data_IF_086783626247
#
_entry.id   IF_086783626247
#
_cell.length_a   1.000
_cell.length_b   1.000
_cell.length_c   1.000
_cell.angle_alpha   90.00
_cell.angle_beta   90.00
_cell.angle_gamma   90.00
#
_symmetry.space_group_name_H-M   'P 1'
#
loop_
_entity.id
_entity.type
_entity.pdbx_description
1 polymer ?
#
# COMPACT_ATOMS: atom_id res chain seq x y z
N UNK A 1 -21.68 -7.34 18.90
CA UNK A 1 -21.49 -7.78 17.96
C UNK A 1 -22.75 -7.98 17.59
N UNK A 2 -23.52 -7.49 16.60
CA UNK A 2 -24.26 -7.08 15.61
C UNK A 2 -24.67 -7.67 14.50
N UNK A 3 -24.73 -8.75 14.09
CA UNK A 3 -25.32 -9.06 12.25
C UNK A 3 -26.43 -8.82 11.97
N UNK A 4 -26.77 -7.75 10.69
CA UNK A 4 -27.98 -7.68 10.06
C UNK A 4 -27.98 -9.04 8.86
N UNK A 5 -28.01 -9.84 8.63
CA UNK A 5 -29.12 -10.56 7.57
C UNK A 5 -29.93 -10.69 7.35
N UNK A 6 -30.12 -9.99 6.20
CA UNK A 6 -31.68 -9.54 5.88
C UNK A 6 -31.99 -10.82 4.92
N UNK A 7 -33.05 -11.93 5.89
CA UNK A 7 -33.60 -12.54 5.32
C UNK A 7 -34.86 -12.34 4.42
N UNK A 8 -34.68 -12.27 2.86
CA UNK A 8 -35.62 -12.13 2.07
C UNK A 8 -36.31 -13.44 1.56
N UNK A 9 -37.67 -13.46 1.94
CA UNK A 9 -38.55 -14.95 1.96
C UNK A 9 -38.56 -14.91 0.55
N UNK A 10 -38.49 -16.12 -0.21
CA UNK A 10 -39.48 -16.55 -1.66
C UNK A 10 -38.98 -15.84 -2.72
N UNK A 11 -38.60 -16.50 -3.29
CA UNK A 11 -38.21 -16.17 -5.29
C UNK A 11 -37.12 -16.79 -5.63
N UNK A 12 -37.11 -18.05 -6.60
CA UNK A 12 -36.06 -18.08 -7.43
C UNK A 12 -34.94 -16.91 -7.92
N UNK A 13 -34.42 -15.81 -7.53
CA UNK A 13 -33.28 -15.08 -8.08
C UNK A 13 -32.16 -16.16 -7.40
N UNK A 14 -31.11 -16.16 -8.57
CA UNK A 14 -30.25 -16.07 -8.63
C UNK A 14 -29.48 -15.18 -7.70
N UNK A 15 -29.11 -15.24 -6.66
CA UNK A 15 -28.76 -14.43 -6.03
C UNK A 15 -26.92 -14.63 -6.16
N UNK A 16 -26.71 -14.16 -7.18
CA UNK A 16 -25.05 -13.01 -7.86
C UNK A 16 -24.93 -13.10 -6.13
N UNK A 17 -23.93 -13.44 -5.33
CA UNK A 17 -23.52 -13.04 -3.93
C UNK A 17 -22.92 -11.71 -4.28
N UNK A 18 -23.71 -10.32 -3.83
CA UNK A 18 -23.01 -9.57 -4.38
C UNK A 18 -21.19 -9.64 -3.65
N UNK A 19 -20.34 -9.49 -4.29
CA UNK A 19 -18.67 -9.27 -4.47
C UNK A 19 -18.48 -8.45 -2.94
N UNK A 20 -17.64 -9.23 -2.17
CA UNK A 20 -17.47 -8.58 -0.90
C UNK A 20 -16.68 -7.44 -0.98
N UNK A 21 -17.02 -6.74 -0.35
CA UNK A 21 -16.62 -4.95 -0.32
C UNK A 21 -14.34 -5.34 0.14
N UNK A 22 -14.06 -4.42 -0.19
CA UNK A 22 -12.48 -4.84 -0.25
C UNK A 22 -12.09 -4.81 1.03
N UNK A 23 -12.74 -4.27 1.42
CA UNK A 23 -12.24 -4.15 3.39
C UNK A 23 -12.43 -5.52 3.74
N UNK A 24 -13.19 -5.78 3.81
CA UNK A 24 -13.61 -7.54 4.00
C UNK A 24 -12.55 -8.62 3.46
N UNK A 25 -12.08 -8.38 1.76
CA UNK A 25 -11.49 -9.28 1.23
C UNK A 25 -9.46 -9.17 1.81
N UNK A 26 -9.37 -7.95 2.21
CA UNK A 26 -8.45 -7.36 2.69
C UNK A 26 -8.11 -7.87 4.41
N UNK A 27 -9.27 -8.32 5.25
CA UNK A 27 -8.95 -8.00 6.51
C UNK A 27 -8.42 -8.64 7.86
N UNK A 28 -7.36 -9.90 6.83
CA UNK A 28 -6.05 -10.18 7.55
C UNK A 28 -4.90 -9.00 7.29
N UNK A 29 -4.60 -9.16 5.98
CA UNK A 29 -3.89 -7.79 5.61
C UNK A 29 -3.87 -6.72 6.85
N UNK A 30 -4.97 -6.24 6.73
CA UNK A 30 -5.20 -5.07 7.79
C UNK A 30 -5.38 -5.83 9.23
N UNK A 31 -5.25 -6.45 9.29
CA UNK A 31 -5.20 -7.24 10.89
C UNK A 31 -3.59 -7.35 10.96
N UNK A 32 -3.30 -8.21 10.34
CA UNK A 32 -1.52 -7.90 10.49
C UNK A 32 -0.80 -6.90 10.51
N UNK A 33 -1.29 -5.67 9.38
CA UNK A 33 -0.74 -4.42 9.49
C UNK A 33 -1.00 -3.41 11.28
N UNK A 34 -2.22 -3.66 11.68
CA UNK A 34 -2.44 -3.16 12.77
C UNK A 34 -1.58 -4.24 13.65
N UNK A 35 -1.43 -5.37 13.70
CA UNK A 35 -0.50 -5.48 14.79
C UNK A 35 0.82 -5.09 14.57
N UNK A 36 1.57 -5.10 13.72
CA UNK A 36 2.67 -4.51 12.96
C UNK A 36 3.11 -3.30 13.92
N UNK A 37 2.13 -2.39 13.59
CA UNK A 37 2.55 -0.83 14.27
C UNK A 37 2.42 -1.42 15.65
N UNK A 38 1.37 -1.94 16.03
CA UNK A 38 1.80 -2.20 18.03
C UNK A 38 2.80 -2.63 18.08
N UNK A 39 3.40 -3.87 17.70
CA UNK A 39 4.68 -4.25 17.61
C UNK A 39 5.79 -3.20 17.51
N UNK A 40 5.87 -2.40 16.16
CA UNK A 40 6.77 -1.22 16.41
C UNK A 40 7.34 0.14 17.38
N UNK A 41 5.62 0.17 18.13
CA UNK A 41 5.61 1.01 19.20
C UNK A 41 6.30 0.65 20.83
N UNK A 42 6.13 -0.53 20.60
CA UNK A 42 6.00 -1.76 21.55
C UNK A 42 7.91 -1.64 21.47
N UNK A 43 8.44 -1.78 20.44
CA UNK A 43 10.00 -2.11 20.19
C UNK A 43 10.68 -0.44 20.65
N UNK A 44 9.71 0.55 19.84
CA UNK A 44 10.80 1.82 20.42
C UNK A 44 10.51 2.20 21.76
N UNK A 45 9.44 1.77 22.64
CA UNK A 45 8.93 1.99 24.09
C UNK A 45 10.61 0.88 24.58
N UNK A 46 10.72 -0.10 23.94
CA UNK A 46 11.85 -1.10 25.01
C UNK A 46 13.34 -0.44 24.57
N UNK A 47 13.57 1.07 23.69
CA UNK A 47 14.21 1.99 23.77
C UNK A 47 14.57 3.23 24.48
N UNK A 48 13.62 3.52 24.62
CA UNK A 48 12.97 4.69 25.37
C UNK A 48 12.26 5.07 26.28
N UNK A 49 12.06 3.72 26.55
CA UNK A 49 11.34 3.34 28.34
C UNK A 49 13.04 3.44 29.33
N UNK A 50 13.94 3.17 28.68
CA UNK A 50 14.60 2.84 29.91
C UNK A 50 15.97 4.26 30.00
N UNK A 51 15.58 5.03 29.10
CA UNK A 51 16.50 6.49 29.10
C UNK A 51 15.52 7.26 29.64
N UNK A 52 14.02 7.38 29.56
CA UNK A 52 12.99 7.96 29.90
C UNK A 52 13.76 8.05 31.39
N UNK A 53 13.23 6.55 32.26
CA UNK A 53 13.79 6.23 33.58
C UNK A 53 14.88 6.52 34.42
N UNK A 54 15.92 6.77 32.90
CA UNK A 54 17.06 6.47 33.40
C UNK A 54 17.55 8.58 34.53
N UNK A 55 18.61 8.34 35.91
CA UNK A 55 19.53 9.11 36.36
C UNK A 55 19.71 10.54 35.16
N UNK A 56 19.96 11.80 35.16
CA UNK A 56 20.21 12.45 34.05
C UNK A 56 21.53 12.48 33.92
N UNK A 57 22.21 11.97 35.15
CA UNK A 57 23.92 11.84 35.17
C UNK A 57 24.24 10.60 34.48
N UNK A 58 23.38 9.17 34.27
CA UNK A 58 23.92 8.43 33.91
C UNK A 58 25.07 8.23 32.43
N UNK A 59 26.16 7.63 32.57
CA UNK A 59 26.91 7.56 31.93
C UNK A 59 26.50 6.64 30.51
N UNK A 60 25.32 5.93 30.74
CA UNK A 60 25.05 4.63 29.62
C UNK A 60 23.76 4.45 30.28
N UNK A 61 22.65 4.17 29.26
CA UNK A 61 21.43 3.56 29.89
C UNK A 61 21.34 2.01 28.62
N UNK A 62 21.26 1.00 29.34
CA UNK A 62 20.70 0.26 28.88
C UNK A 62 19.74 -0.61 28.25
N UNK A 63 19.46 -0.84 27.05
CA UNK A 63 18.83 -0.72 26.01
C UNK A 63 18.32 -1.76 25.09
N UNK A 64 16.71 -2.28 24.59
CA UNK A 64 16.91 -3.39 24.20
C UNK A 64 16.41 -3.13 22.78
N UNK A 65 16.88 -3.00 21.63
CA UNK A 65 17.04 -3.06 20.19
C UNK A 65 16.17 -4.37 19.55
N UNK A 66 16.51 -5.61 20.16
CA UNK A 66 16.51 -6.80 19.70
C UNK A 66 14.57 -7.01 19.20
N UNK A 67 13.57 -6.27 19.54
CA UNK A 67 12.12 -5.79 19.14
C UNK A 67 12.58 -5.14 17.83
N UNK A 68 13.18 -4.55 16.87
CA UNK A 68 13.61 -3.88 16.19
C UNK A 68 14.34 -4.85 15.21
N UNK A 69 14.94 -5.64 15.82
CA UNK A 69 16.15 -6.82 14.73
C UNK A 69 14.51 -7.64 14.35
N UNK A 70 13.92 -8.08 15.16
CA UNK A 70 12.82 -8.83 14.93
C UNK A 70 11.79 -8.76 13.72
N UNK A 71 11.15 -7.39 14.42
CA UNK A 71 10.33 -6.87 13.06
C UNK A 71 11.02 -7.00 12.15
N UNK A 72 12.20 -6.16 11.55
CA UNK A 72 13.13 -6.34 10.34
C UNK A 72 12.91 -7.84 9.80
N UNK A 73 13.39 -8.57 10.55
CA UNK A 73 13.38 -10.01 9.84
C UNK A 73 11.99 -10.58 9.77
N UNK A 74 11.21 -10.27 10.03
CA UNK A 74 9.54 -11.19 10.18
C UNK A 74 8.29 -10.51 9.05
N UNK A 75 8.57 -8.93 9.53
CA UNK A 75 7.23 -8.14 8.73
C UNK A 75 7.12 -8.26 7.09
N UNK A 76 7.93 -8.95 6.56
CA UNK A 76 7.61 -9.21 4.84
C UNK A 76 6.99 -10.28 4.90
N UNK A 77 7.30 -11.27 5.16
CA UNK A 77 6.71 -13.52 5.52
C UNK A 77 5.22 -13.02 6.07
N UNK A 78 5.58 -12.10 7.26
CA UNK A 78 3.63 -11.74 7.66
C UNK A 78 3.10 -11.50 6.74
N UNK A 79 3.07 -10.11 6.08
CA UNK A 79 2.44 -9.62 5.35
C UNK A 79 1.88 -10.52 3.77
N UNK A 80 3.28 -11.21 3.27
CA UNK A 80 3.04 -11.92 2.15
C UNK A 80 1.69 -13.37 2.56
N UNK A 81 2.54 -13.47 3.86
CA UNK A 81 1.08 -14.69 4.17
C UNK A 81 -0.10 -14.24 4.43
N UNK A 82 -0.54 -12.86 4.82
CA UNK A 82 -1.68 -12.54 5.05
C UNK A 82 -2.52 -12.23 3.87
N UNK A 83 -1.74 -11.95 2.67
CA UNK A 83 -2.13 -11.45 1.65
C UNK A 83 -2.38 -12.70 0.71
N UNK A 84 -1.56 -13.97 1.17
CA UNK A 84 -1.96 -15.12 0.13
C UNK A 84 -3.36 -15.87 1.09
N UNK A 85 -3.32 -15.58 2.47
CA UNK A 85 -4.68 -16.20 3.06
C UNK A 85 -5.66 -15.46 2.81
N UNK A 86 -6.20 -14.29 2.54
CA UNK A 86 -6.93 -13.52 2.09
C UNK A 86 -7.20 -13.79 0.58
N UNK A 87 -6.10 -13.97 -0.31
CA UNK A 87 -6.58 -14.04 -1.67
C UNK A 87 -6.80 -15.39 -1.78
N UNK A 88 -6.56 -16.65 -1.35
CA UNK A 88 -7.19 -18.42 -1.04
C UNK A 88 -8.51 -18.32 -0.73
N UNK A 89 -9.02 -17.48 0.23
CA UNK A 89 -10.17 -17.32 0.97
C UNK A 89 -11.34 -16.42 -0.23
N UNK A 90 -10.72 -16.03 -1.44
CA UNK A 90 -11.81 -15.34 -2.30
C UNK A 90 -11.39 -15.64 -4.31
N UNK A 91 -10.52 -16.85 -4.38
CA UNK A 91 -10.19 -17.07 -5.40
C UNK A 91 -11.34 -16.57 -6.83
N UNK A 92 -12.48 -16.17 -6.74
CA UNK A 92 -13.02 -16.09 -7.85
C UNK A 92 -13.32 -14.27 -7.94
N UNK A 93 -13.15 -13.57 -7.23
CA UNK A 93 -13.14 -12.07 -7.25
C UNK A 93 -11.73 -11.84 -7.44
N UNK A 94 -10.76 -12.45 -6.89
CA UNK A 94 -9.14 -12.56 -7.27
C UNK A 94 -8.72 -12.07 -8.65
N UNK A 95 -9.47 -13.58 -9.30
CA UNK A 95 -10.01 -14.22 -10.80
C UNK A 95 -10.30 -12.70 -11.79
N UNK A 96 -11.39 -12.46 -11.25
CA UNK A 96 -11.95 -10.62 -11.67
C UNK A 96 -11.27 -9.68 -11.97
N UNK A 97 -10.23 -9.63 -10.62
CA UNK A 97 -9.66 -8.56 -10.26
C UNK A 97 -8.35 -8.33 -11.33
N UNK A 98 -7.80 -9.44 -11.76
CA UNK A 98 -6.63 -10.05 -12.21
C UNK A 98 -7.45 -9.99 -14.34
N UNK A 99 -8.46 -9.94 -14.18
CA UNK A 99 -8.67 -9.71 -15.32
C UNK A 99 -9.26 -8.11 -15.86
N UNK A 100 -9.74 -7.53 -14.53
CA UNK A 100 -9.69 -6.35 -14.60
C UNK A 100 -8.52 -5.04 -14.87
N UNK A 101 -7.39 -5.80 -13.64
CA UNK A 101 -6.29 -5.12 -13.72
C UNK A 101 -5.35 -5.25 -15.25
N UNK A 102 -5.41 -6.56 -15.63
CA UNK A 102 -5.16 -6.59 -17.01
C UNK A 102 -5.51 -5.64 -18.36
N UNK A 103 -6.96 -5.43 -18.26
CA UNK A 103 -7.46 -4.36 -19.42
C UNK A 103 -7.07 -3.00 -18.79
N UNK A 104 -7.00 -2.49 -17.30
CA UNK A 104 -6.30 -1.13 -17.46
C UNK A 104 -5.23 -1.22 -17.72
N UNK A 105 -4.02 -2.15 -17.53
CA UNK A 105 -2.61 -1.86 -17.98
C UNK A 105 -2.77 -2.03 -19.33
N UNK A 106 -3.62 -2.31 -20.16
CA UNK A 106 -3.56 -2.29 -21.71
C UNK A 106 -3.90 -0.87 -22.09
N UNK A 107 -4.43 -0.48 -21.32
CA UNK A 107 -5.33 0.87 -21.58
C UNK A 107 -4.14 1.91 -21.04
N UNK A 108 -3.00 1.87 -20.09
CA UNK A 108 -2.08 2.43 -19.96
C UNK A 108 -0.79 2.11 -20.33
N UNK A 109 -0.72 1.00 -21.12
CA UNK A 109 0.66 0.83 -22.33
C UNK A 109 -0.38 1.90 -23.26
N UNK A 110 -1.12 1.56 -23.83
CA UNK A 110 -1.57 2.23 -25.25
C UNK A 110 -1.75 3.74 -24.88
N UNK A 111 -2.05 4.66 -23.78
CA UNK A 111 -1.91 5.41 -23.22
C UNK A 111 -0.35 6.26 -23.84
N UNK A 112 0.64 5.63 -23.21
CA UNK A 112 1.93 5.35 -22.89
C UNK A 112 2.57 5.56 -24.40
N UNK A 113 2.37 4.50 -25.30
CA UNK A 113 2.45 4.77 -26.75
C UNK A 113 2.08 5.79 -27.24
N UNK A 114 0.96 6.56 -27.03
CA UNK A 114 0.27 7.58 -27.61
C UNK A 114 1.55 8.78 -27.36
N UNK A 115 1.62 9.10 -25.94
CA UNK A 115 2.17 9.90 -25.30
C UNK A 115 3.74 9.90 -26.00
N UNK A 116 4.58 8.75 -26.32
CA UNK A 116 6.05 8.22 -27.01
C UNK A 116 5.44 8.86 -28.00
N UNK A 117 4.93 8.68 -29.02
CA UNK A 117 4.40 9.38 -30.47
C UNK A 117 4.53 10.68 -30.44
N UNK A 118 4.04 11.36 -29.27
CA UNK A 118 4.08 12.76 -28.76
C UNK A 118 5.20 13.57 -28.92
N UNK A 119 5.69 12.95 -27.82
CA UNK A 119 7.42 13.29 -27.93
C UNK A 119 8.71 13.18 -28.99
N UNK A 120 8.09 12.06 -29.43
CA UNK A 120 8.67 11.74 -31.21
C UNK A 120 8.57 12.83 -32.51
N UNK A 121 7.30 13.09 -32.13
CA UNK A 121 6.81 14.44 -32.90
C UNK A 121 7.15 15.61 -32.55
N UNK A 122 7.53 15.63 -31.30
CA UNK A 122 7.77 17.25 -30.75
C UNK A 122 9.23 17.62 -30.54
N UNK A 123 9.99 16.39 -30.82
CA UNK A 123 11.44 16.66 -30.30
C UNK A 123 12.25 16.02 -31.40
N UNK A 124 11.45 15.67 -32.77
CA UNK A 124 11.98 15.15 -33.96
C UNK A 124 12.93 14.19 -33.78
N UNK A 125 12.57 13.32 -33.48
CA UNK A 125 13.52 11.39 -33.61
C UNK A 125 14.45 11.63 -33.60
N UNK A 126 15.67 12.72 -32.92
CA UNK A 126 17.12 13.13 -32.88
C UNK A 126 17.58 12.01 -31.41
N UNK A 127 17.65 10.89 -31.68
CA UNK A 127 18.89 10.34 -31.09
C UNK A 127 18.66 10.95 -29.49
N UNK A 128 18.44 11.28 -28.23
CA UNK A 128 18.78 11.54 -26.95
C UNK A 128 20.52 10.75 -27.06
N UNK A 129 21.40 11.56 -27.04
CA UNK A 129 22.95 11.13 -26.95
C UNK A 129 22.75 11.27 -25.40
N UNK A 130 21.76 11.31 -24.29
CA UNK A 130 22.10 10.81 -23.43
C UNK A 130 21.52 9.10 -22.85
N UNK A 131 22.84 8.87 -21.66
CA UNK A 131 22.61 7.42 -21.83
C UNK A 131 21.36 6.98 -20.85
N UNK A 132 20.20 7.09 -21.02
CA UNK A 132 19.25 6.65 -20.53
C UNK A 132 18.66 6.18 -21.94
N UNK A 133 18.13 4.50 -21.41
CA UNK A 133 17.26 3.67 -22.19
C UNK A 133 15.27 4.36 -22.03
N UNK A 134 15.33 4.61 -22.97
CA UNK A 134 13.51 5.38 -23.13
C UNK A 134 12.75 4.55 -22.16
N UNK A 135 12.19 4.36 -21.10
CA UNK A 135 11.01 3.00 -20.66
C UNK A 135 10.26 2.71 -21.93
N UNK A 136 9.87 1.35 -22.00
CA UNK A 136 8.82 0.52 -22.84
C UNK A 136 7.31 1.04 -22.52
N UNK A 137 6.62 0.94 -23.32
CA UNK A 137 5.26 1.30 -22.47
C UNK A 137 4.68 0.88 -21.69
N UNK A 138 5.03 -1.15 -21.70
CA UNK A 138 4.84 -1.46 -19.92
C UNK A 138 5.86 -1.03 -19.04
N UNK A 139 6.61 -0.97 -19.45
CA UNK A 139 7.70 0.36 -17.89
C UNK A 139 6.82 1.15 -17.42
N UNK A 140 6.52 2.10 -18.72
CA UNK A 140 5.80 3.59 -18.09
C UNK A 140 4.38 3.57 -17.40
N UNK A 141 3.91 2.25 -18.01
CA UNK A 141 2.27 2.18 -17.37
C UNK A 141 2.80 1.23 -15.82
N UNK A 142 3.97 0.91 -15.90
CA UNK A 142 3.89 0.02 -13.99
C UNK A 142 4.49 1.57 -13.54
N UNK A 143 5.26 2.59 -14.23
CA UNK A 143 6.05 3.18 -12.92
C UNK A 143 4.82 4.18 -13.13
N UNK A 144 3.79 5.02 -13.52
CA UNK A 144 2.89 5.83 -13.81
C UNK A 144 1.77 5.17 -12.54
N UNK A 145 1.71 4.12 -12.68
CA UNK A 145 0.74 3.08 -11.57
C UNK A 145 0.93 3.05 -10.18
N UNK A 146 2.63 2.95 -10.43
CA UNK A 146 2.97 3.20 -8.70
C UNK A 146 3.66 4.67 -8.23
N UNK A 147 3.46 5.77 -9.34
CA UNK A 147 3.63 7.08 -8.87
C UNK A 147 2.20 7.35 -8.55
N UNK A 148 0.74 7.21 -8.97
CA UNK A 148 -0.22 7.44 -8.56
C UNK A 148 -0.44 6.45 -7.13
N UNK A 149 -0.05 5.28 -6.94
CA UNK A 149 -0.33 4.96 -5.76
C UNK A 149 0.63 5.56 -4.80
N UNK A 150 1.74 6.31 -4.88
CA UNK A 150 2.55 7.11 -4.20
C UNK A 150 2.15 8.60 -3.69
N UNK A 151 1.66 9.06 -5.34
CA UNK A 151 0.94 10.59 -5.07
C UNK A 151 -0.51 10.15 -3.88
N UNK A 152 -1.58 9.03 -4.22
CA UNK A 152 -1.90 9.41 -3.29
C UNK A 152 -2.06 9.05 -1.80
N UNK A 153 -0.90 8.22 -1.79
CA UNK A 153 -0.30 8.21 0.20
C UNK A 153 -0.02 9.75 0.45
N UNK A 154 0.59 10.14 -0.46
CA UNK A 154 1.01 11.21 -0.11
C UNK A 154 0.31 12.90 0.46
N UNK A 155 -1.05 12.31 -0.58
CA UNK A 155 -2.62 12.99 0.05
C UNK A 155 -3.09 12.63 0.82
N UNK A 156 -2.98 11.24 1.09
CA UNK A 156 -3.94 10.30 2.22
C UNK A 156 -3.97 11.25 3.43
N UNK A 157 -2.03 11.19 3.97
CA UNK A 157 -1.45 11.69 5.07
C UNK A 157 -2.49 12.74 5.31
N UNK A 158 -1.84 14.44 5.21
CA UNK A 158 -2.79 15.45 5.39
C UNK A 158 -4.25 15.35 4.97
N UNK A 159 -4.53 14.63 4.28
CA UNK A 159 -6.14 15.10 4.07
C UNK A 159 -7.16 14.01 3.00
N UNK A 160 -7.55 13.18 3.99
CA UNK A 160 -8.15 11.64 3.16
C UNK A 160 -9.16 12.21 1.95
N UNK A 161 -9.83 13.36 1.98
CA UNK A 161 -10.93 13.98 1.39
C UNK A 161 -9.84 14.39 0.14
N UNK A 162 -9.22 14.90 0.00
CA UNK A 162 -8.28 15.17 -1.40
C UNK A 162 -7.69 13.97 -1.80
N UNK A 163 -7.29 12.56 -1.23
CA UNK A 163 -6.81 11.81 -1.66
C UNK A 163 -8.09 10.65 -2.33
N UNK A 164 -8.93 11.43 -1.99
CA UNK A 164 -10.42 10.56 -2.45
C UNK A 164 -10.64 11.27 -3.41
N UNK A 165 -10.46 12.72 -4.00
CA UNK A 165 -10.70 13.31 -4.81
C UNK A 165 -9.82 13.12 -6.02
N UNK A 166 -8.53 12.72 -5.94
CA UNK A 166 -7.36 12.28 -6.48
C UNK A 166 -7.28 11.14 -7.69
N UNK A 167 -8.29 10.24 -6.36
CA UNK A 167 -8.55 8.65 -7.40
C UNK A 167 -9.38 8.97 -8.04
N UNK A 168 -10.70 9.50 -7.97
CA UNK A 168 -12.08 9.80 -8.43
C UNK A 168 -11.35 10.37 -9.94
N UNK A 169 -10.53 11.94 -9.66
CA UNK A 169 -9.92 12.95 -10.88
C UNK A 169 -9.19 11.19 -11.77
N UNK A 170 -8.56 10.59 -11.31
CA UNK A 170 -7.93 9.74 -11.99
C UNK A 170 -8.64 8.81 -12.56
N UNK A 171 -9.19 8.17 -12.30
CA UNK A 171 -10.14 7.33 -12.67
C UNK A 171 -11.08 7.60 -13.86
N UNK A 172 -11.55 8.54 -14.05
CA UNK A 172 -12.34 9.67 -15.07
C UNK A 172 -11.90 9.21 -16.26
N UNK A 173 -10.65 8.78 -16.97
CA UNK A 173 -10.12 8.20 -18.22
C UNK A 173 -10.24 6.65 -18.35
N UNK A 174 -10.26 5.87 -17.70
CA UNK A 174 -10.69 4.61 -17.33
C UNK A 174 -9.67 3.40 -17.80
N UNK A 175 -8.08 4.75 -17.55
CA UNK A 175 -6.82 4.13 -17.45
C UNK A 175 -6.11 3.21 -16.20
N UNK A 176 -7.36 3.67 -15.33
CA UNK A 176 -6.93 3.52 -13.94
C UNK A 176 -8.26 2.87 -13.40
N UNK A 177 -8.40 2.29 -12.44
CA UNK A 177 -9.11 1.74 -11.43
C UNK A 177 -8.60 2.12 -10.25
N UNK A 178 -10.18 2.63 -9.28
CA UNK A 178 -9.44 3.02 -8.05
C UNK A 178 -9.11 2.15 -7.10
N UNK A 179 -9.38 0.81 -7.16
CA UNK A 179 -8.98 -0.36 -6.57
C UNK A 179 -7.70 -0.79 -7.47
N UNK A 180 -7.27 -1.06 -8.33
CA UNK A 180 -5.56 -0.59 -8.73
C UNK A 180 -5.05 0.11 -7.95
N UNK A 181 -5.37 1.59 -8.20
CA UNK A 181 -4.61 2.84 -7.07
C UNK A 181 -4.32 1.92 -5.89
N UNK A 182 -5.94 1.96 -5.30
CA UNK A 182 -5.76 1.60 -3.78
C UNK A 182 -4.34 0.46 -3.33
N UNK A 183 -4.56 -0.59 -4.44
CA UNK A 183 -3.55 -2.10 -4.40
C UNK A 183 -2.59 -1.77 -4.58
N UNK A 184 -1.90 -0.63 -5.38
CA UNK A 184 -0.59 -0.14 -5.21
C UNK A 184 -0.38 0.61 -4.21
N UNK A 185 -1.08 1.52 -3.94
CA UNK A 185 -1.06 2.59 -2.50
C UNK A 185 -0.23 1.56 -1.24
N UNK A 186 -1.03 0.47 -1.13
CA UNK A 186 -1.48 -0.25 -0.32
C UNK A 186 0.22 -1.56 -0.32
N UNK A 187 0.58 -1.63 -1.84
CA UNK A 187 1.90 -2.23 -1.74
C UNK A 187 3.02 -1.08 -1.32
N UNK A 188 3.31 0.02 -1.87
CA UNK A 188 4.38 0.80 -1.85
C UNK A 188 4.47 1.55 -0.23
N UNK A 189 3.27 1.79 0.35
CA UNK A 189 3.07 1.53 1.93
C UNK A 189 4.23 0.68 2.96
N UNK A 190 3.67 -0.55 2.36
CA UNK A 190 4.27 -2.03 3.21
C UNK A 190 5.48 -2.48 2.67
N UNK A 191 6.31 -1.89 1.52
CA UNK A 191 7.70 -1.66 0.80
C UNK A 191 7.84 -0.47 1.06
N UNK A 192 7.55 0.51 1.79
CA UNK A 192 8.30 1.84 2.85
C UNK A 192 8.69 1.30 4.33
N UNK A 193 7.67 0.74 4.88
CA UNK A 193 8.09 0.32 6.12
C UNK A 193 8.59 -0.51 5.96
N UNK A 194 8.46 -1.67 5.06
CA UNK A 194 9.68 -3.03 5.53
C UNK A 194 11.24 -2.38 5.12
N UNK A 195 11.36 -2.12 4.41
CA UNK A 195 12.56 -0.85 4.14
C UNK A 195 13.33 -0.33 5.35
N UNK A 196 12.11 0.95 5.73
CA UNK A 196 12.51 1.27 6.99
C UNK A 196 13.12 0.73 8.45
N UNK A 197 12.21 -0.50 8.19
CA UNK A 197 12.76 -1.07 9.01
C UNK A 197 14.09 -2.08 9.31
N UNK A 198 14.35 -2.52 8.07
CA UNK A 198 15.45 -3.24 7.69
C UNK A 198 16.96 -1.75 7.56
N UNK A 199 16.29 -0.64 7.13
CA UNK A 199 17.13 0.42 7.92
C UNK A 199 17.25 0.48 9.39
N UNK A 200 16.39 0.35 10.05
CA UNK A 200 16.49 0.09 11.73
C UNK A 200 17.18 -0.59 12.59
N UNK A 201 17.16 -1.66 11.49
CA UNK A 201 18.06 -2.91 12.42
C UNK A 201 19.32 -3.14 11.88
N UNK A 202 20.08 -2.14 10.69
CA UNK A 202 21.40 -1.88 10.83
C UNK A 202 21.78 -0.34 11.52
N UNK A 203 20.95 0.17 12.14
CA UNK A 203 20.99 1.32 12.65
C UNK A 203 21.93 1.11 13.65
N UNK A 204 23.18 1.57 14.09
CA UNK A 204 24.01 1.68 15.29
C UNK A 204 23.83 2.27 16.70
N UNK A 205 23.32 3.78 16.99
CA UNK A 205 22.22 4.47 17.40
C UNK A 205 20.94 3.90 17.67
N UNK A 206 20.59 2.95 19.18
CA UNK A 206 19.54 2.62 19.50
C UNK A 206 18.62 3.63 19.46
N UNK A 207 18.50 5.20 19.26
CA UNK A 207 17.64 6.24 19.49
C UNK A 207 17.10 6.17 17.94
N UNK A 208 18.03 6.74 17.14
CA UNK A 208 17.87 6.29 15.60
C UNK A 208 17.62 5.22 14.83
N UNK A 209 17.65 3.83 15.59
CA UNK A 209 17.10 2.65 15.23
C UNK A 209 15.36 3.01 16.15
N UNK A 210 15.33 3.15 17.17
CA UNK A 210 13.47 3.75 17.50
C UNK A 210 12.82 4.53 16.71
N UNK A 211 13.66 5.65 16.55
CA UNK A 211 12.86 6.62 15.64
C UNK A 211 12.29 6.14 14.13
N UNK A 212 13.41 5.63 13.23
CA UNK A 212 13.23 4.60 12.52
C UNK A 212 11.95 3.16 12.42
N UNK A 213 12.29 3.01 13.33
CA UNK A 213 10.66 1.89 13.93
C UNK A 213 9.38 2.45 13.84
N UNK A 214 9.29 3.89 14.16
CA UNK A 214 8.02 4.60 14.42
C UNK A 214 8.14 5.25 13.52
N UNK A 215 8.66 5.24 12.19
CA UNK A 215 8.66 5.77 10.85
C UNK A 215 8.20 4.92 9.75
N UNK A 216 8.20 3.61 10.46
CA UNK A 216 7.88 2.11 9.77
C UNK A 216 6.40 2.32 10.42
N UNK A 217 5.96 2.60 11.86
CA UNK A 217 4.43 2.36 12.38
C UNK A 217 3.78 3.67 11.48
N UNK A 218 4.77 4.46 11.15
CA UNK A 218 3.56 5.48 10.36
C UNK A 218 3.23 5.01 8.98
N UNK A 219 4.11 4.28 8.41
CA UNK A 219 3.39 3.98 7.04
C UNK A 219 2.47 2.52 7.32
N UNK A 220 2.83 1.86 7.90
CA UNK A 220 2.58 0.63 8.31
C UNK A 220 0.59 1.21 8.58
N UNK A 221 0.82 2.19 9.10
CA UNK A 221 -1.04 3.05 9.41
C UNK A 221 -1.34 3.44 8.03
N UNK A 222 -0.45 3.99 7.34
CA UNK A 222 -1.01 4.65 5.87
C UNK A 222 -1.74 2.82 4.97
N UNK A 223 -1.04 2.24 5.32
CA UNK A 223 -1.48 0.72 4.49
C UNK A 223 -2.26 0.37 4.88
N UNK A 224 -2.90 0.48 6.47
CA UNK A 224 -4.02 0.29 6.79
C UNK A 224 -5.41 1.24 6.69
N UNK A 225 -5.07 2.56 6.50
CA UNK A 225 -5.91 3.01 5.63
C UNK A 225 -6.27 3.12 4.36
N UNK A 226 -5.22 3.17 3.74
CA UNK A 226 -5.30 2.60 1.83
C UNK A 226 -6.22 1.34 1.82
N UNK A 227 -5.96 0.38 2.42
CA UNK A 227 -6.29 -0.98 2.45
C UNK A 227 -8.09 -1.16 2.89
N UNK A 228 -7.89 -0.37 3.94
CA UNK A 228 -9.87 -0.18 4.60
C UNK A 228 -10.62 0.67 3.46
N UNK A 229 -10.04 1.75 2.61
CA UNK A 229 -11.13 2.17 1.73
C UNK A 229 -11.89 1.27 0.67
N UNK A 230 -12.96 1.40 0.82
CA UNK A 230 -13.68 0.80 -0.17
C UNK A 230 -14.41 1.76 -0.60
N UNK A 231 -13.73 1.79 -2.09
CA UNK A 231 -14.59 2.64 -3.76
C UNK A 231 -15.21 1.78 -4.41
N UNK A 232 -16.23 1.59 -4.78
CA UNK A 232 -16.54 0.72 -5.88
C UNK A 232 -16.36 1.52 -6.94
N UNK A 233 -15.57 0.47 -8.04
CA UNK A 233 -15.54 1.03 -9.98
C UNK A 233 -16.64 1.61 -10.67
N UNK A 234 -18.04 1.61 -10.15
CA UNK A 234 -19.07 1.89 -10.65
C UNK A 234 -19.97 2.98 -10.02
N UNK A 235 -19.55 3.43 -9.04
CA UNK A 235 -20.23 4.82 -8.35
C UNK A 235 -20.08 5.95 -9.12
N UNK A 236 -20.69 5.90 -10.37
CA UNK A 236 -21.74 7.31 -10.49
C UNK A 236 -22.28 7.73 -9.51
N UNK A 237 -21.50 9.19 -9.38
CA UNK A 237 -22.10 10.24 -7.98
C UNK A 237 -23.38 10.75 -8.97
#
# INVERSE_FOLDING_TARGET
MVWCVRAGRGGGVSVEAEAPARRRRHARLIATLAELVGECASAALGVYGPIAYAPPRAGGVPVNVGGISGLALSAAERLDRAVAQDAARWPAEVSREDAHARDTFHRRCAAAEADQVVIDAQFGGGSFSGEGTVPTPPQAAAMDLAEAGGEFLDALDPDPADALAFILGLTASGEYSARGVLDEATRTAVLRACLVLREAAREEDPSMAAERCLTASRHLALAVSAASIDLDDGAEL
#
